data_IF_124002323711
#
_entry.id   IF_124002323711
#
_cell.length_a   1.000
_cell.length_b   1.000
_cell.length_c   1.000
_cell.angle_alpha   90.00
_cell.angle_beta   90.00
_cell.angle_gamma   90.00
#
_symmetry.space_group_name_H-M   'P 1'
#
loop_
_entity.id
_entity.type
_entity.pdbx_description
1 polymer ?
#
# COMPACT_ATOMS: atom_id res chain seq x y z
N UNK A 1 -35.95 29.11 -69.04
CA UNK A 1 -37.10 29.08 -68.64
C UNK A 1 -37.29 27.89 -67.58
N UNK A 2 -38.29 28.32 -66.40
CA UNK A 2 -38.75 28.10 -64.84
C UNK A 2 -38.89 29.63 -64.43
N UNK A 3 -39.46 30.27 -64.03
CA UNK A 3 -40.27 31.08 -63.12
C UNK A 3 -40.06 30.34 -61.58
N UNK A 4 -39.46 31.27 -61.07
CA UNK A 4 -40.53 32.51 -60.04
C UNK A 4 -40.57 31.39 -58.61
N UNK A 5 -41.16 31.62 -57.32
CA UNK A 5 -40.64 32.93 -57.02
C UNK A 5 -40.76 32.60 -54.64
N UNK A 6 -41.09 33.76 -54.45
CA UNK A 6 -41.22 33.71 -52.71
C UNK A 6 -40.67 33.23 -51.99
N UNK A 7 -40.58 34.00 -50.82
CA UNK A 7 -41.31 35.07 -49.92
C UNK A 7 -40.27 35.87 -49.13
N UNK A 8 -39.89 37.33 -48.43
CA UNK A 8 -41.03 37.82 -47.59
C UNK A 8 -40.56 37.18 -46.42
N UNK A 9 -39.92 37.33 -45.11
CA UNK A 9 -39.96 39.21 -44.79
C UNK A 9 -39.03 39.53 -43.06
N UNK A 10 -38.59 40.71 -42.71
CA UNK A 10 -38.91 41.66 -42.22
C UNK A 10 -38.71 41.41 -40.68
N UNK A 11 -37.56 41.73 -40.48
CA UNK A 11 -37.22 43.14 -39.59
C UNK A 11 -37.18 42.55 -38.19
N UNK A 12 -36.26 43.41 -37.14
CA UNK A 12 -36.36 44.70 -37.24
C UNK A 12 -35.00 45.10 -36.35
N UNK A 13 -34.10 45.82 -37.11
CA UNK A 13 -33.49 46.73 -36.54
C UNK A 13 -32.31 46.67 -35.20
N UNK A 14 -30.89 47.10 -35.95
CA UNK A 14 -30.15 48.12 -35.26
C UNK A 14 -29.43 47.95 -33.19
N UNK A 15 -28.24 48.16 -33.34
CA UNK A 15 -27.49 49.37 -33.83
C UNK A 15 -26.16 48.90 -33.53
N UNK A 16 -25.24 49.38 -34.79
CA UNK A 16 -24.01 50.05 -34.43
C UNK A 16 -22.90 49.16 -33.75
N UNK A 17 -22.11 48.83 -34.79
CA UNK A 17 -20.60 48.52 -34.43
C UNK A 17 -19.54 49.66 -34.50
N UNK A 18 -18.29 49.23 -34.33
CA UNK A 18 -17.32 49.91 -34.26
C UNK A 18 -16.88 51.30 -33.16
N UNK A 19 -15.92 50.56 -32.17
CA UNK A 19 -14.87 51.35 -32.10
C UNK A 19 -14.19 49.87 -31.13
N UNK A 20 -13.21 49.53 -30.62
CA UNK A 20 -11.55 49.67 -31.46
C UNK A 20 -10.98 49.96 -29.94
N UNK A 21 -10.17 48.57 -29.50
CA UNK A 21 -9.15 48.32 -28.81
C UNK A 21 -9.39 48.35 -27.28
N UNK A 22 -8.89 47.30 -26.85
CA UNK A 22 -8.70 47.20 -25.41
C UNK A 22 -9.37 46.58 -24.39
N UNK A 23 -9.14 45.42 -23.36
CA UNK A 23 -9.61 44.78 -22.51
C UNK A 23 -10.14 43.59 -22.60
N UNK A 24 -9.63 42.47 -22.99
CA UNK A 24 -9.97 41.21 -23.21
C UNK A 24 -10.24 40.74 -21.62
N UNK A 25 -10.92 40.63 -20.89
CA UNK A 25 -11.66 40.44 -19.75
C UNK A 25 -11.00 38.61 -19.73
N UNK A 26 -10.40 38.35 -19.07
CA UNK A 26 -9.65 36.80 -18.40
C UNK A 26 -11.16 36.28 -18.03
N UNK A 27 -11.69 35.48 -19.07
CA UNK A 27 -12.49 34.56 -19.02
C UNK A 27 -12.28 33.62 -17.58
N UNK A 28 -12.75 33.94 -16.45
CA UNK A 28 -12.37 32.66 -15.12
C UNK A 28 -12.78 31.55 -15.89
N UNK A 29 -11.62 31.06 -15.83
CA UNK A 29 -11.03 29.72 -16.88
C UNK A 29 -11.73 28.60 -15.31
N UNK A 30 -11.99 27.65 -15.71
CA UNK A 30 -12.31 26.46 -14.56
C UNK A 30 -12.67 27.06 -13.00
N UNK A 31 -13.83 26.47 -12.88
CA UNK A 31 -14.33 25.73 -11.82
C UNK A 31 -13.18 24.99 -11.08
N UNK A 32 -12.21 24.89 -10.47
CA UNK A 32 -11.09 24.19 -9.86
C UNK A 32 -11.93 23.85 -9.18
N UNK A 33 -12.41 22.74 -9.10
CA UNK A 33 -13.19 21.71 -8.10
C UNK A 33 -12.12 21.58 -7.33
N UNK A 34 -12.09 22.41 -5.94
CA UNK A 34 -11.39 22.27 -4.89
C UNK A 34 -12.13 20.56 -4.39
N UNK A 35 -11.32 19.47 -5.28
CA UNK A 35 -11.54 18.57 -4.04
C UNK A 35 -10.66 18.73 -3.03
N UNK A 36 -11.61 18.93 -1.74
CA UNK A 36 -11.24 19.46 0.01
C UNK A 36 -10.52 18.51 -0.09
N UNK A 37 -9.22 18.68 0.72
CA UNK A 37 -8.59 17.32 0.92
C UNK A 37 -9.46 17.29 1.88
N UNK A 38 -10.24 15.71 1.73
CA UNK A 38 -11.05 15.44 2.81
C UNK A 38 -9.71 15.38 4.38
N UNK A 39 -10.68 15.95 5.60
CA UNK A 39 -9.54 15.63 6.91
C UNK A 39 -9.79 14.34 7.25
N UNK A 40 -8.12 13.59 7.13
CA UNK A 40 -7.89 12.42 7.21
C UNK A 40 -8.39 11.96 8.84
N UNK A 41 -9.22 10.78 9.28
CA UNK A 41 -9.36 10.44 10.36
C UNK A 41 -8.21 9.98 11.05
N UNK A 42 -7.16 10.70 12.00
CA UNK A 42 -6.33 10.72 12.58
C UNK A 42 -5.79 9.26 13.53
N UNK A 43 -4.96 8.41 13.66
CA UNK A 43 -4.83 7.48 14.39
C UNK A 43 -4.53 7.58 16.09
N UNK A 44 -5.49 6.97 16.72
CA UNK A 44 -5.27 7.75 18.39
C UNK A 44 -4.07 7.94 18.73
N UNK A 45 -3.51 9.37 19.11
CA UNK A 45 -2.23 9.06 19.59
C UNK A 45 -1.36 8.30 20.41
N UNK A 46 -2.08 7.18 21.42
CA UNK A 46 -1.97 6.24 21.98
C UNK A 46 -3.16 5.43 21.96
N UNK A 47 -2.97 3.95 21.99
CA UNK A 47 -3.98 2.92 21.91
C UNK A 47 -3.92 2.57 23.55
N UNK A 48 -4.44 3.44 24.39
CA UNK A 48 -4.72 3.81 25.76
C UNK A 48 -5.73 4.01 26.59
N UNK A 49 -6.67 3.81 27.35
CA UNK A 49 -7.84 4.41 28.13
C UNK A 49 -8.58 3.38 27.50
N UNK A 50 -9.69 3.97 27.49
CA UNK A 50 -11.10 2.92 27.23
C UNK A 50 -11.30 2.20 25.88
N UNK A 51 -10.34 2.68 24.87
CA UNK A 51 -10.28 1.70 23.95
C UNK A 51 -9.84 0.73 24.02
N UNK A 52 -8.73 0.34 25.11
CA UNK A 52 -8.30 -0.67 25.36
C UNK A 52 -8.88 -1.58 26.36
N UNK A 53 -9.38 -0.94 27.01
CA UNK A 53 -10.14 -1.54 28.35
C UNK A 53 -11.46 -2.11 28.22
N UNK A 54 -12.04 -1.97 26.98
CA UNK A 54 -13.47 -2.48 26.09
C UNK A 54 -13.54 -3.25 25.33
N UNK A 55 -12.00 -3.39 24.72
CA UNK A 55 -12.34 -3.90 23.64
C UNK A 55 -12.82 -5.11 23.08
N UNK A 56 -13.97 -5.62 22.10
CA UNK A 56 -15.03 -6.69 22.15
C UNK A 56 -14.13 -7.86 21.49
N UNK A 57 -14.08 -8.98 21.57
CA UNK A 57 -13.24 -9.78 20.32
C UNK A 57 -13.84 -9.67 18.89
N UNK A 58 -13.06 -10.07 18.13
CA UNK A 58 -13.46 -10.20 16.43
C UNK A 58 -12.60 -10.70 16.41
N UNK A 59 -13.39 -12.56 15.69
CA UNK A 59 -13.16 -13.78 15.13
C UNK A 59 -12.42 -13.14 13.75
N UNK A 60 -11.30 -13.68 13.22
CA UNK A 60 -11.09 -14.19 12.01
C UNK A 60 -12.31 -14.94 10.78
N UNK A 61 -13.00 -14.16 9.74
CA UNK A 61 -14.13 -14.60 9.42
C UNK A 61 -15.35 -14.41 10.15
N UNK A 62 -15.43 -13.47 10.94
CA UNK A 62 -16.31 -12.70 11.57
C UNK A 62 -16.78 -11.39 11.47
N UNK A 63 -17.76 -10.37 12.01
CA UNK A 63 -17.87 -9.02 12.47
C UNK A 63 -18.81 -9.17 13.23
N UNK A 64 -18.25 -7.71 13.63
CA UNK A 64 -19.04 -6.44 15.10
C UNK A 64 -19.64 -5.89 14.79
N UNK A 65 -20.69 -5.72 14.81
CA UNK A 65 -21.58 -4.22 14.59
C UNK A 65 -21.66 -3.52 16.70
N UNK A 66 -21.65 -2.27 16.17
CA UNK A 66 -21.56 -1.39 17.48
C UNK A 66 -22.02 0.29 16.80
N UNK A 67 -22.18 0.99 17.92
CA UNK A 67 -22.99 2.41 17.80
C UNK A 67 -21.35 3.22 17.63
N UNK A 68 -21.55 4.17 16.81
CA UNK A 68 -20.69 5.44 16.48
C UNK A 68 -21.19 6.40 18.10
N UNK A 69 -21.93 6.51 18.23
CA UNK A 69 -22.62 7.33 19.31
C UNK A 69 -23.02 8.66 18.88
N UNK A 70 -22.73 9.83 19.40
CA UNK A 70 -23.40 11.42 18.69
C UNK A 70 -22.05 11.66 18.71
N UNK A 71 -20.82 11.86 19.28
CA UNK A 71 -19.57 12.52 19.24
C UNK A 71 -18.43 11.81 18.68
N UNK A 72 -17.32 12.40 17.80
CA UNK A 72 -16.43 12.16 16.92
C UNK A 72 -15.57 10.77 18.56
N UNK A 73 -15.20 9.55 17.91
CA UNK A 73 -14.40 8.84 18.76
C UNK A 73 -13.17 7.90 18.23
N UNK A 74 -13.56 6.28 18.67
CA UNK A 74 -12.95 5.37 17.89
C UNK A 74 -13.41 4.14 19.35
N UNK A 75 -13.34 2.34 18.75
CA UNK A 75 -13.75 1.68 19.35
C UNK A 75 -12.46 0.59 18.69
N UNK A 76 -12.19 -0.36 20.10
CA UNK A 76 -10.97 -1.35 20.11
C UNK A 76 -12.05 -2.45 20.09
N UNK A 77 -11.16 -3.36 19.23
CA UNK A 77 -11.19 -4.95 19.06
C UNK A 77 -9.94 -6.03 18.73
N UNK A 78 -10.63 -7.03 19.27
CA UNK A 78 -9.13 -7.85 19.93
C UNK A 78 -9.50 -8.98 18.60
N UNK A 79 -8.26 -8.88 18.28
CA UNK A 79 -8.09 -10.06 16.70
C UNK A 79 -6.83 -11.16 17.61
N UNK A 80 -7.26 -12.07 17.91
CA UNK A 80 -6.41 -13.10 18.52
C UNK A 80 -5.82 -14.18 16.60
N UNK A 81 -4.84 -13.86 16.63
CA UNK A 81 -4.03 -14.86 15.36
C UNK A 81 -3.00 -15.59 16.01
N UNK A 82 -2.60 -16.66 14.46
CA UNK A 82 -1.31 -17.37 14.54
C UNK A 82 -1.11 -16.36 14.17
N UNK A 83 0.76 -16.42 13.55
CA UNK A 83 1.79 -16.45 13.29
C UNK A 83 1.08 -16.35 11.64
N UNK A 84 1.67 -14.83 10.64
CA UNK A 84 1.69 -14.97 9.17
C UNK A 84 -0.06 -14.82 8.79
N UNK A 85 -0.98 -14.55 9.95
CA UNK A 85 -2.02 -14.79 9.54
C UNK A 85 -2.44 -13.64 8.50
N UNK A 86 -2.86 -13.86 7.71
CA UNK A 86 -3.37 -12.33 6.32
C UNK A 86 -5.07 -12.49 6.41
N UNK A 87 -5.43 -11.13 7.11
CA UNK A 87 -6.66 -10.73 6.57
C UNK A 87 -7.06 -9.52 5.99
N UNK A 88 -8.21 -9.49 5.80
CA UNK A 88 -8.65 -8.20 5.22
C UNK A 88 -9.73 -7.36 6.34
N UNK A 89 -9.39 -6.06 6.88
CA UNK A 89 -10.17 -5.61 7.60
C UNK A 89 -11.04 -4.20 6.70
N UNK A 90 -12.55 -4.48 7.08
CA UNK A 90 -13.54 -3.41 6.21
C UNK A 90 -14.35 -3.24 7.25
N UNK A 91 -14.60 -1.66 7.04
CA UNK A 91 -15.97 -1.27 7.58
C UNK A 91 -16.59 -1.27 6.85
N UNK A 92 -17.64 -2.41 6.47
CA UNK A 92 -18.36 -3.12 5.51
C UNK A 92 -20.08 -2.09 5.42
N UNK A 93 -19.92 -1.50 3.97
CA UNK A 93 -21.17 -1.28 3.96
C UNK A 93 -22.28 -1.54 4.32
N UNK A 94 -22.60 -2.90 4.26
CA UNK A 94 -23.83 -3.50 4.41
C UNK A 94 -23.57 -3.71 6.41
N UNK A 95 -25.01 -2.89 7.13
CA UNK A 95 -24.51 -2.72 8.63
C UNK A 95 -24.15 -1.17 8.89
N UNK A 96 -23.37 -0.56 8.05
CA UNK A 96 -22.96 0.53 8.33
C UNK A 96 -24.37 1.79 7.82
N UNK A 97 -24.30 3.19 8.61
CA UNK A 97 -25.19 3.67 7.95
C UNK A 97 -24.35 4.98 7.04
N UNK A 98 -25.07 5.00 6.09
CA UNK A 98 -24.81 6.01 5.02
C UNK A 98 -24.06 7.43 5.59
N UNK A 99 -22.98 7.71 4.87
CA UNK A 99 -22.38 9.22 5.30
C UNK A 99 -21.73 9.04 6.39
N UNK A 100 -21.24 7.77 6.71
CA UNK A 100 -20.28 7.72 7.78
C UNK A 100 -19.28 7.48 7.53
N UNK A 101 -17.73 8.52 8.01
CA UNK A 101 -15.93 8.38 7.32
C UNK A 101 -15.82 7.74 8.77
N UNK A 102 -14.71 6.66 8.37
CA UNK A 102 -14.38 6.34 9.19
C UNK A 102 -12.40 5.70 8.64
N UNK A 103 -11.99 5.97 9.65
CA UNK A 103 -10.81 5.42 9.89
C UNK A 103 -10.15 3.92 10.45
N UNK A 104 -9.63 3.37 10.10
CA UNK A 104 -9.40 1.74 10.90
C UNK A 104 -7.79 1.61 10.56
N UNK A 105 -7.52 1.39 12.14
CA UNK A 105 -6.09 1.11 12.71
C UNK A 105 -5.74 -0.15 13.07
N UNK A 106 -4.20 -0.68 13.26
CA UNK A 106 -3.88 -2.00 13.12
C UNK A 106 -2.69 -1.84 14.07
N UNK A 107 -3.10 -2.22 15.63
CA UNK A 107 -1.51 -2.69 16.96
C UNK A 107 -1.59 -3.51 16.82
N UNK A 108 -0.44 -3.47 17.77
CA UNK A 108 0.43 -4.76 18.37
C UNK A 108 1.21 -5.52 17.53
N UNK A 109 1.80 -6.89 17.88
CA UNK A 109 0.56 -7.73 18.66
C UNK A 109 1.14 -7.39 20.56
N UNK A 110 0.13 -7.60 21.43
CA UNK A 110 0.00 -7.48 22.74
C UNK A 110 1.59 -7.83 23.15
N UNK A 111 2.17 -6.83 23.86
CA UNK A 111 3.49 -7.80 24.94
C UNK A 111 2.71 -8.07 26.10
N UNK A 112 4.34 -8.08 26.56
CA UNK A 112 4.03 -8.94 28.34
C UNK A 112 3.35 -7.84 29.22
N UNK A 113 3.59 -6.54 28.75
CA UNK A 113 3.29 -5.57 29.64
C UNK A 113 1.92 -5.52 29.76
N UNK A 114 1.30 -6.01 28.41
CA UNK A 114 -0.25 -5.68 27.80
C UNK A 114 -0.48 -4.94 26.80
N UNK A 115 0.50 -4.04 26.36
CA UNK A 115 0.59 -2.95 25.37
C UNK A 115 0.61 -3.39 24.08
N UNK A 116 -0.06 -2.85 23.22
CA UNK A 116 -0.37 -3.14 21.67
C UNK A 116 0.92 -2.27 21.34
N UNK A 117 1.83 -1.70 22.18
CA UNK A 117 2.42 -0.07 21.37
C UNK A 117 1.78 0.82 20.80
N UNK A 118 2.29 1.70 20.14
CA UNK A 118 1.94 3.31 19.85
C UNK A 118 2.26 3.48 18.37
N UNK A 119 3.06 2.70 17.54
CA UNK A 119 3.57 2.07 16.16
C UNK A 119 1.59 1.72 15.53
N UNK A 120 1.79 2.08 14.11
CA UNK A 120 0.19 1.86 13.36
C UNK A 120 1.03 1.26 12.68
N UNK A 121 0.35 -0.74 12.69
CA UNK A 121 1.03 -1.49 11.30
C UNK A 121 0.77 -1.36 10.29
N UNK A 122 -1.32 -1.06 9.60
CA UNK A 122 -1.85 -1.39 8.71
C UNK A 122 -2.70 0.00 9.47
N UNK A 123 -3.13 0.85 8.50
CA UNK A 123 -4.21 1.92 8.31
C UNK A 123 -4.63 2.39 7.11
N UNK A 124 -6.15 2.81 6.88
CA UNK A 124 -6.76 3.30 5.77
C UNK A 124 -8.05 4.50 6.18
N UNK A 125 -8.34 4.96 5.48
CA UNK A 125 -9.30 6.06 6.25
C UNK A 125 -10.96 5.92 5.16
N UNK A 126 -10.34 5.43 3.32
CA UNK A 126 -10.84 5.88 2.25
C UNK A 126 -11.10 4.67 1.06
N UNK A 127 -10.46 3.96 1.79
CA UNK A 127 -10.43 2.38 0.52
C UNK A 127 -11.98 1.86 0.31
N UNK A 128 -12.48 2.01 1.24
CA UNK A 128 -13.65 1.23 1.53
C UNK A 128 -14.89 1.69 0.59
N UNK A 129 -15.97 1.25 0.80
CA UNK A 129 -17.63 1.74 0.23
C UNK A 129 -17.99 3.05 0.23
N UNK A 130 -17.97 4.22 -0.54
CA UNK A 130 -17.85 5.50 -0.30
C UNK A 130 -16.81 6.14 1.27
N UNK A 131 -16.77 6.80 2.37
CA UNK A 131 -16.15 7.28 3.05
C UNK A 131 -15.73 5.94 3.98
N UNK A 132 -15.74 4.68 3.85
CA UNK A 132 -15.73 3.78 4.94
C UNK A 132 -13.96 3.35 4.76
N UNK A 133 -13.46 2.83 5.71
CA UNK A 133 -12.47 2.05 5.96
C UNK A 133 -12.13 0.62 5.64
N UNK A 134 -10.69 0.37 4.78
CA UNK A 134 -10.69 -0.60 4.09
C UNK A 134 -9.15 -0.86 4.25
N UNK A 135 -8.37 -1.94 5.13
CA UNK A 135 -7.21 -2.74 5.06
C UNK A 135 -7.40 -3.51 4.27
N UNK A 136 -7.21 -3.98 2.71
CA UNK A 136 -7.33 -4.92 2.39
C UNK A 136 -6.52 -5.86 2.27
N UNK A 137 -5.26 -5.93 2.79
CA UNK A 137 -4.11 -6.85 3.49
C UNK A 137 -4.11 -6.68 4.34
N UNK A 138 -3.55 -7.04 5.44
CA UNK A 138 -2.69 -6.90 6.94
C UNK A 138 -2.30 -8.69 7.27
N UNK A 139 -0.77 -8.29 6.69
CA UNK A 139 -0.53 -9.34 7.15
C UNK A 139 0.45 -9.41 8.71
N UNK A 140 -0.03 -10.48 9.50
CA UNK A 140 -0.11 -10.08 10.58
C UNK A 140 1.21 -11.31 11.06
N UNK A 141 2.41 -11.18 11.18
CA UNK A 141 4.03 -11.64 11.34
C UNK A 141 3.91 -12.19 12.52
N UNK A 142 3.78 -12.14 13.81
CA UNK A 142 3.47 -12.58 14.83
C UNK A 142 2.44 -13.02 15.51
N UNK A 143 2.10 -14.47 15.88
CA UNK A 143 1.28 -14.84 16.50
C UNK A 143 0.82 -14.06 18.05
N UNK A 144 -0.56 -14.12 18.44
CA UNK A 144 -0.61 -12.98 19.73
C UNK A 144 -2.44 -12.82 19.39
N UNK A 145 -2.75 -11.52 20.55
CA UNK A 145 -3.64 -10.66 20.14
C UNK A 145 -3.12 -8.93 19.97
N UNK A 146 -3.87 -8.89 18.62
CA UNK A 146 -3.70 -7.22 18.23
C UNK A 146 -5.13 -6.63 18.57
N UNK A 147 -4.95 -5.22 18.11
CA UNK A 147 -5.97 -4.53 18.41
C UNK A 147 -5.82 -3.75 16.94
N UNK A 148 -7.32 -3.94 16.77
CA UNK A 148 -8.24 -3.05 15.80
C UNK A 148 -8.84 -1.97 15.89
N UNK A 149 -8.50 -1.04 15.42
CA UNK A 149 -9.01 0.56 15.74
C UNK A 149 -10.08 0.90 15.36
N UNK A 150 -11.76 1.24 14.96
CA UNK A 150 -12.23 2.11 14.28
C UNK A 150 -12.30 3.20 14.60
N UNK A 151 -11.92 4.73 13.99
CA UNK A 151 -12.01 5.70 14.39
C UNK A 151 -13.53 6.67 13.49
N UNK A 152 -13.87 7.54 13.99
CA UNK A 152 -14.73 8.66 13.17
C UNK A 152 -14.75 9.99 13.71
N UNK A 153 -15.03 10.98 12.81
CA UNK A 153 -15.50 12.39 13.44
C UNK A 153 -16.97 12.63 13.09
N UNK A 154 -17.73 12.32 12.43
CA UNK A 154 -19.17 12.26 12.21
C UNK A 154 -20.46 11.37 12.72
N UNK A 155 -20.10 11.13 13.75
CA UNK A 155 -20.94 9.73 14.44
C UNK A 155 -22.69 10.04 14.01
N UNK A 156 -22.86 11.18 14.84
CA UNK A 156 -24.70 11.86 15.08
C UNK A 156 -25.05 10.75 15.16
N UNK A 157 -25.29 9.50 15.82
CA UNK A 157 -25.98 8.29 16.00
C UNK A 157 -26.12 7.17 14.97
N UNK A 158 -24.93 6.89 14.28
CA UNK A 158 -24.86 6.27 13.20
C UNK A 158 -24.12 4.91 13.89
N UNK A 159 -24.73 4.04 12.79
CA UNK A 159 -23.65 2.33 13.46
C UNK A 159 -22.89 2.15 12.05
N UNK A 160 -21.88 1.03 12.74
CA UNK A 160 -21.24 0.65 12.06
C UNK A 160 -21.11 -0.56 12.14
N UNK A 161 -20.26 -1.61 11.05
CA UNK A 161 -19.87 -2.62 10.96
C UNK A 161 -18.73 -3.06 10.60
N UNK A 162 -17.94 -3.65 11.51
CA UNK A 162 -16.13 -3.86 11.08
C UNK A 162 -16.45 -5.43 11.03
N UNK A 163 -15.47 -5.94 9.70
CA UNK A 163 -15.57 -7.27 9.51
C UNK A 163 -13.93 -7.78 9.02
N UNK A 164 -13.57 -8.73 9.93
CA UNK A 164 -12.22 -9.59 9.64
C UNK A 164 -12.60 -10.80 8.19
N UNK A 165 -11.82 -10.68 7.46
CA UNK A 165 -12.10 -11.71 6.69
C UNK A 165 -10.97 -12.18 6.35
N UNK A 166 -10.38 -13.65 6.47
CA UNK A 166 -9.23 -14.52 6.08
C UNK A 166 -9.05 -14.44 4.67
N UNK A 167 -7.94 -13.90 4.57
CA UNK A 167 -7.28 -13.71 2.77
C UNK A 167 -6.34 -14.33 2.59
N UNK A 168 -5.57 -15.21 3.25
CA UNK A 168 -4.23 -15.98 3.15
C UNK A 168 -3.85 -16.34 4.76
N UNK A 169 -2.74 -16.98 4.14
CA UNK A 169 -1.74 -17.44 5.45
C UNK A 169 -2.21 -18.46 6.26
N UNK A 170 -1.88 -18.12 7.73
CA UNK A 170 -2.63 -19.13 8.45
C UNK A 170 -3.84 -19.42 9.19
N UNK A 171 -4.81 -18.21 8.40
CA UNK A 171 -6.11 -18.46 9.11
C UNK A 171 -7.31 -19.09 7.74
N UNK A 172 -6.31 -19.78 6.87
CA UNK A 172 -7.13 -20.62 5.88
C UNK A 172 -6.90 -21.71 6.34
N UNK A 173 -8.32 -22.16 6.92
CA UNK A 173 -8.44 -24.12 6.82
C UNK A 173 -8.47 -24.72 5.42
N UNK A 174 -7.61 -26.32 5.33
CA UNK A 174 -6.96 -26.59 4.75
C UNK A 174 -6.65 -26.05 3.21
N UNK A 175 -5.86 -25.78 3.38
CA UNK A 175 -5.89 -25.05 1.72
C UNK A 175 -5.25 -25.41 1.29
N UNK A 176 -5.52 -25.34 -0.02
CA UNK A 176 -5.36 -26.51 -1.43
C UNK A 176 -4.16 -26.18 -2.13
N UNK A 177 -3.53 -27.13 -2.70
CA UNK A 177 -2.56 -26.85 -3.27
C UNK A 177 -2.70 -25.89 -4.37
N UNK A 178 -0.89 -24.61 -4.91
CA UNK A 178 -1.26 -23.40 -5.85
C UNK A 178 -1.42 -24.56 -7.35
N UNK A 179 -2.29 -23.91 -7.92
CA UNK A 179 -1.83 -24.19 -9.55
C UNK A 179 -0.33 -23.83 -10.31
N UNK A 180 0.03 -24.54 -10.97
CA UNK A 180 1.18 -24.20 -11.50
C UNK A 180 1.84 -22.26 -12.53
N UNK A 181 0.17 -21.54 -12.71
CA UNK A 181 0.13 -20.54 -13.33
C UNK A 181 -0.33 -19.68 -11.99
N UNK A 182 -0.23 -19.86 -10.83
CA UNK A 182 -1.09 -18.92 -9.30
C UNK A 182 0.29 -17.69 -9.80
N UNK A 183 -0.41 -17.11 -10.11
CA UNK A 183 0.29 -15.06 -10.12
C UNK A 183 0.30 -15.01 -8.40
N UNK A 184 1.42 -13.96 -8.16
CA UNK A 184 1.30 -13.15 -7.23
C UNK A 184 0.41 -11.82 -7.50
N UNK A 185 -0.65 -11.28 -6.32
CA UNK A 185 -0.41 -9.63 -6.70
C UNK A 185 -0.05 -9.24 -5.52
N UNK A 186 0.48 -8.17 -5.71
CA UNK A 186 1.21 -7.92 -4.91
C UNK A 186 0.86 -6.41 -4.25
N UNK A 187 0.50 -5.96 -2.35
CA UNK A 187 -0.02 -5.05 -2.27
C UNK A 187 1.65 -4.17 -1.55
N UNK A 188 1.38 -2.76 -1.72
CA UNK A 188 2.27 -2.31 -1.13
C UNK A 188 2.21 -1.70 -0.06
N UNK A 189 3.08 -2.36 1.10
CA UNK A 189 3.34 -1.51 2.32
C UNK A 189 4.95 -0.88 2.49
N UNK A 190 4.27 -0.22 3.70
CA UNK A 190 5.55 0.61 4.34
C UNK A 190 6.87 -0.33 4.89
N UNK A 191 7.95 -0.20 4.67
CA UNK A 191 9.03 -0.67 4.94
C UNK A 191 9.55 0.11 6.85
N UNK A 192 9.90 -0.54 6.99
CA UNK A 192 10.39 -0.55 8.92
C UNK A 192 11.32 0.57 8.89
N UNK A 193 11.08 1.39 9.95
CA UNK A 193 11.66 2.52 10.08
C UNK A 193 13.29 2.55 10.26
N UNK A 194 13.66 1.56 11.01
CA UNK A 194 14.89 1.33 10.92
C UNK A 194 15.61 0.86 9.78
N UNK A 195 15.34 -0.02 9.10
CA UNK A 195 15.12 -0.41 7.79
C UNK A 195 15.69 1.26 6.85
N UNK A 196 15.03 1.59 6.67
CA UNK A 196 14.76 3.01 6.16
C UNK A 196 15.91 4.21 6.55
N UNK A 197 16.04 4.43 7.68
CA UNK A 197 17.07 4.86 8.99
C UNK A 197 18.34 4.34 7.96
N UNK A 198 18.40 3.08 7.90
CA UNK A 198 19.99 2.46 7.80
C UNK A 198 20.23 2.53 6.19
N UNK A 199 18.72 2.48 5.23
CA UNK A 199 19.05 2.86 4.03
C UNK A 199 19.48 4.45 3.68
N UNK A 200 18.64 5.58 4.31
CA UNK A 200 19.12 6.73 4.22
C UNK A 200 20.70 7.23 4.39
N UNK A 201 21.52 6.37 5.72
CA UNK A 201 22.23 6.86 6.19
C UNK A 201 23.61 6.32 4.93
N UNK A 202 23.40 5.28 4.67
CA UNK A 202 23.87 4.55 3.46
C UNK A 202 23.59 5.50 2.53
N UNK A 203 23.15 6.06 1.68
CA UNK A 203 22.93 6.75 0.28
C UNK A 203 23.38 8.21 0.90
N UNK A 204 23.72 8.90 1.86
CA UNK A 204 24.27 9.88 2.24
C UNK A 204 25.98 9.56 2.30
N UNK A 205 26.48 8.29 1.59
CA UNK A 205 28.07 8.31 1.26
C UNK A 205 28.58 8.61 0.74
N UNK A 206 27.57 8.47 -0.95
CA UNK A 206 28.09 9.02 -2.16
C UNK A 206 26.89 9.21 -2.74
N UNK A 207 27.02 10.37 -3.40
CA UNK A 207 26.14 10.63 -4.59
C UNK A 207 26.15 10.08 -6.02
N UNK A 208 26.58 9.52 -6.74
CA UNK A 208 27.26 8.47 -7.62
C UNK A 208 27.03 6.93 -7.13
N UNK A 209 26.33 6.22 -6.25
CA UNK A 209 25.90 5.68 -5.66
C UNK A 209 24.98 5.46 -4.60
N UNK A 210 23.54 5.25 -5.06
CA UNK A 210 22.43 5.09 -4.19
C UNK A 210 20.93 3.66 -4.10
N UNK A 211 20.35 3.53 -3.12
CA UNK A 211 19.43 2.76 -3.36
C UNK A 211 18.34 2.89 -2.85
N UNK A 212 17.21 1.86 -3.32
CA UNK A 212 16.14 2.34 -2.69
C UNK A 212 15.35 0.86 -2.36
N UNK A 213 14.32 0.94 -1.64
CA UNK A 213 13.97 -0.21 -1.18
C UNK A 213 12.48 -0.18 -0.77
N UNK A 214 11.89 -1.07 -1.26
CA UNK A 214 10.41 -1.35 -0.91
C UNK A 214 10.18 -2.45 -0.55
N UNK A 215 9.17 -2.66 0.20
CA UNK A 215 8.30 -3.92 0.97
C UNK A 215 7.14 -4.13 0.09
N UNK A 216 6.71 -5.13 -0.32
CA UNK A 216 5.48 -5.61 -0.50
C UNK A 216 4.80 -6.99 0.08
N UNK A 217 3.24 -6.74 0.39
CA UNK A 217 3.02 -8.10 1.08
C UNK A 217 2.17 -9.01 -0.21
N UNK A 218 1.59 -10.24 0.41
CA UNK A 218 0.74 -11.11 -1.02
C UNK A 218 -0.18 -12.05 0.15
N UNK A 219 -0.97 -11.97 -0.56
CA UNK A 219 -2.43 -12.83 0.27
C UNK A 219 -1.90 -13.85 -0.83
N UNK A 220 -1.71 -15.09 0.03
CA UNK A 220 -1.49 -16.78 -0.21
C UNK A 220 -2.77 -17.35 0.61
N UNK A 221 -2.98 -17.84 -0.28
CA UNK A 221 -4.59 -19.05 0.44
C UNK A 221 -4.00 -20.39 0.10
N UNK A 222 -2.94 -20.31 -0.07
CA UNK A 222 -2.67 -21.80 -0.93
C UNK A 222 -1.62 -22.98 0.40
N UNK A 223 -1.64 -24.17 0.39
CA UNK A 223 -0.29 -24.96 0.86
C UNK A 223 0.78 -25.02 0.24
N UNK A 224 1.29 -24.69 -1.01
CA UNK A 224 2.23 -24.88 -1.34
C UNK A 224 2.98 -23.32 -1.91
N UNK A 225 3.89 -23.20 -1.18
CA UNK A 225 4.66 -22.05 -1.45
C UNK A 225 4.69 -21.24 -2.65
N UNK A 226 4.46 -19.86 -3.19
CA UNK A 226 5.05 -19.22 -4.03
C UNK A 226 6.55 -19.51 -4.79
N UNK A 227 7.18 -18.80 -5.96
CA UNK A 227 8.32 -19.25 -6.17
C UNK A 227 8.82 -17.50 -6.42
N UNK A 228 9.92 -17.38 -6.27
CA UNK A 228 11.07 -16.46 -6.56
C UNK A 228 10.34 -15.44 -8.09
N UNK A 229 10.32 -16.38 -8.85
CA UNK A 229 10.42 -15.99 -10.17
C UNK A 229 8.56 -15.59 -10.25
N UNK A 230 7.70 -16.28 -9.52
CA UNK A 230 6.47 -15.64 -9.75
C UNK A 230 6.28 -13.97 -9.15
N UNK A 231 7.27 -14.03 -8.16
CA UNK A 231 7.72 -12.65 -7.27
C UNK A 231 8.02 -11.87 -8.31
N UNK A 232 9.34 -12.12 -8.99
CA UNK A 232 9.47 -11.38 -9.73
C UNK A 232 8.70 -11.07 -11.03
N UNK A 233 7.82 -11.68 -11.57
CA UNK A 233 6.98 -11.39 -12.55
C UNK A 233 6.02 -10.02 -11.82
N UNK A 234 6.02 -10.39 -10.88
CA UNK A 234 4.60 -9.63 -10.15
C UNK A 234 5.34 -8.40 -10.09
N UNK A 235 6.74 -7.81 -9.85
CA UNK A 235 7.37 -7.04 -9.40
C UNK A 235 7.54 -6.55 -10.85
N UNK A 236 7.80 -6.87 -11.92
CA UNK A 236 8.46 -6.70 -13.02
C UNK A 236 7.21 -6.22 -14.12
N UNK A 237 6.12 -6.42 -14.01
CA UNK A 237 4.57 -6.22 -14.27
C UNK A 237 4.13 -4.93 -14.05
N UNK A 238 4.80 -4.37 -12.72
CA UNK A 238 5.07 -2.84 -12.75
C UNK A 238 5.40 -1.68 -13.64
N UNK A 239 5.08 -0.79 -13.69
CA UNK A 239 5.91 0.11 -15.48
C UNK A 239 6.94 0.32 -14.60
N UNK A 240 7.31 1.05 -13.41
CA UNK A 240 8.50 1.53 -12.81
C UNK A 240 9.77 0.37 -13.27
N UNK A 241 9.29 -0.59 -13.42
CA UNK A 241 10.07 -1.62 -13.64
C UNK A 241 10.62 -2.27 -14.88
N UNK A 242 9.93 -1.54 -16.08
CA UNK A 242 9.84 -2.08 -17.37
C UNK A 242 11.18 -1.92 -17.93
N UNK A 243 12.14 -1.02 -17.39
CA UNK A 243 13.63 -1.10 -17.91
C UNK A 243 14.32 -2.22 -17.61
N UNK A 244 14.02 -3.38 -16.39
CA UNK A 244 14.35 -4.62 -16.35
C UNK A 244 14.29 -5.63 -16.80
N UNK A 245 13.07 -6.09 -17.85
CA UNK A 245 12.54 -6.73 -18.77
C UNK A 245 13.54 -7.21 -19.73
N UNK A 246 14.37 -6.54 -20.76
CA UNK A 246 14.88 -6.73 -21.36
C UNK A 246 16.49 -7.57 -20.83
N UNK A 247 16.35 -7.30 -19.75
CA UNK A 247 17.75 -8.59 -19.32
C UNK A 247 17.83 -9.97 -19.78
N UNK A 248 18.61 -10.35 -20.22
CA UNK A 248 18.58 -11.85 -21.16
C UNK A 248 19.04 -12.49 -20.08
N UNK A 249 19.64 -12.37 -19.18
CA UNK A 249 20.59 -13.21 -17.90
C UNK A 249 19.96 -12.79 -16.82
N UNK A 250 19.10 -12.61 -16.30
CA UNK A 250 18.88 -12.79 -14.93
C UNK A 250 19.23 -13.65 -14.11
N UNK A 251 20.09 -13.66 -12.65
CA UNK A 251 20.29 -14.66 -12.06
C UNK A 251 19.33 -14.93 -10.55
N UNK A 252 19.31 -15.78 -10.06
CA UNK A 252 18.12 -16.84 -8.93
C UNK A 252 19.71 -17.57 -8.38
N UNK A 253 19.87 -16.99 -6.82
CA UNK A 253 20.58 -17.82 -6.27
C UNK A 253 19.92 -17.23 -4.66
N UNK A 254 20.39 -17.78 -3.77
CA UNK A 254 20.00 -18.10 -2.11
C UNK A 254 20.66 -16.55 -1.22
N UNK A 255 19.66 -16.25 -0.58
CA UNK A 255 19.70 -14.85 0.02
C UNK A 255 21.04 -14.86 0.97
N UNK A 256 22.33 -15.57 1.18
CA UNK A 256 23.36 -15.24 1.38
C UNK A 256 24.54 -15.08 0.63
N UNK A 257 24.28 -15.29 -0.69
CA UNK A 257 25.04 -14.98 -1.59
C UNK A 257 24.68 -13.10 -1.90
N UNK A 258 23.15 -12.39 -1.78
CA UNK A 258 23.46 -11.20 -1.83
C UNK A 258 24.16 -10.10 -1.01
N UNK A 259 24.63 -10.84 -0.21
CA UNK A 259 25.44 -9.92 0.81
C UNK A 259 26.76 -9.19 -0.11
N UNK A 260 27.38 -10.03 -1.01
CA UNK A 260 28.77 -9.69 -1.48
C UNK A 260 28.42 -9.54 -3.11
N UNK A 261 27.44 -9.05 -3.34
CA UNK A 261 26.93 -8.20 -4.33
C UNK A 261 25.87 -7.13 -4.49
N UNK A 262 26.43 -6.51 -2.93
CA UNK A 262 25.67 -5.26 -2.30
C UNK A 262 26.76 -4.37 -2.47
N UNK A 263 26.90 -3.04 -3.16
CA UNK A 263 27.62 -1.87 -2.03
C UNK A 263 27.71 -1.91 -0.84
N UNK A 264 29.31 -2.01 -0.51
CA UNK A 264 29.44 -2.10 1.22
C UNK A 264 28.57 -1.35 1.91
N UNK A 265 28.21 0.57 1.93
CA UNK A 265 27.83 0.61 2.35
C UNK A 265 26.29 0.43 2.67
N UNK A 266 25.55 -0.33 1.97
CA UNK A 266 23.83 -1.20 2.09
C UNK A 266 24.31 -2.34 2.42
N UNK A 267 25.31 -2.95 2.49
CA UNK A 267 25.40 -4.07 3.14
C UNK A 267 25.15 -4.33 4.73
N UNK A 268 24.71 -3.16 5.84
CA UNK A 268 24.05 -3.46 6.89
C UNK A 268 22.63 -4.48 6.66
N UNK A 269 22.48 -3.45 5.75
CA UNK A 269 20.55 -4.14 4.69
C UNK A 269 20.42 -5.58 5.20
N UNK A 270 21.61 -6.32 4.93
CA UNK A 270 21.80 -7.18 4.03
C UNK A 270 21.06 -8.47 5.77
N UNK A 271 21.91 -8.37 6.70
CA UNK A 271 20.93 -9.00 7.98
C UNK A 271 20.14 -8.53 8.82
N UNK A 272 19.68 -7.24 8.68
CA UNK A 272 18.37 -6.72 8.85
C UNK A 272 17.18 -6.90 8.62
N UNK A 273 17.43 -7.23 6.88
CA UNK A 273 16.33 -7.50 6.27
C UNK A 273 15.89 -8.99 6.79
N UNK A 274 16.45 -10.01 7.19
CA UNK A 274 16.27 -10.96 7.09
C UNK A 274 15.77 -11.09 8.81
N UNK A 275 16.37 -10.29 9.70
CA UNK A 275 15.77 -9.89 11.39
C UNK A 275 14.51 -9.16 11.30
N UNK A 276 13.76 -8.60 9.85
CA UNK A 276 12.88 -7.76 10.44
C UNK A 276 11.56 -8.37 9.42
N UNK A 277 12.03 -9.35 8.40
CA UNK A 277 11.06 -9.76 7.35
C UNK A 277 11.18 -11.35 7.32
N UNK A 278 12.11 -11.79 7.56
CA UNK A 278 11.77 -13.83 7.65
C UNK A 278 12.00 -13.89 8.95
N UNK A 279 11.22 -15.34 9.00
CA UNK A 279 11.29 -16.39 9.43
C UNK A 279 11.94 -17.17 10.23
N UNK A 280 12.38 -17.97 11.20
CA UNK A 280 13.96 -18.92 11.39
C UNK A 280 13.28 -19.95 10.76
N UNK A 281 14.43 -20.11 9.75
CA UNK A 281 15.27 -21.22 8.46
C UNK A 281 14.11 -20.33 7.31
N UNK A 282 13.63 -19.95 7.05
CA UNK A 282 12.78 -19.68 5.93
C UNK A 282 13.80 -19.67 4.70
N UNK A 283 13.84 -20.19 3.84
CA UNK A 283 14.61 -20.59 2.89
C UNK A 283 14.54 -19.38 1.67
N UNK A 284 14.63 -18.32 2.10
CA UNK A 284 15.10 -16.94 1.38
C UNK A 284 15.42 -17.12 0.09
N UNK A 285 15.58 -16.33 -1.21
CA UNK A 285 15.64 -16.97 -2.42
C UNK A 285 15.89 -14.80 -2.75
N UNK A 286 16.43 -14.36 -4.17
CA UNK A 286 16.84 -13.67 -4.46
C UNK A 286 16.78 -14.01 -6.28
N UNK A 287 15.97 -13.27 -6.84
CA UNK A 287 16.06 -12.68 -8.39
C UNK A 287 16.76 -11.64 -8.54
N UNK A 288 17.87 -11.30 -9.36
CA UNK A 288 18.57 -10.10 -9.50
C UNK A 288 18.26 -10.29 -11.31
N UNK A 289 17.87 -8.83 -11.38
CA UNK A 289 18.12 -7.82 -12.55
C UNK A 289 19.56 -7.00 -12.75
N UNK A 290 20.38 -7.19 -14.16
CA UNK A 290 21.12 -5.97 -14.29
C UNK A 290 20.26 -4.73 -15.29
N UNK A 291 20.69 -4.12 -15.14
CA UNK A 291 20.78 -2.94 -16.44
C UNK A 291 22.09 -2.16 -16.46
N UNK A 292 22.30 -1.66 -17.83
CA UNK A 292 23.40 -1.06 -18.14
C UNK A 292 22.96 -0.02 -19.41
N UNK A 293 23.21 1.10 -19.16
CA UNK A 293 22.67 1.96 -20.42
C UNK A 293 23.68 3.66 -20.37
N UNK A 294 24.17 4.23 -21.48
CA UNK A 294 25.00 5.18 -21.56
C UNK A 294 23.66 6.28 -20.94
N UNK A 295 24.36 7.63 -20.27
CA UNK A 295 23.39 8.79 -20.05
C UNK A 295 24.50 9.88 -20.54
N UNK A 296 25.62 9.61 -21.24
CA UNK A 296 26.19 10.54 -22.44
C UNK A 296 27.19 9.87 -22.85
N UNK A 297 28.54 10.60 -23.86
CA UNK A 297 29.54 10.46 -23.90
C UNK A 297 30.84 9.47 -23.10
N UNK A 298 30.36 9.51 -21.74
CA UNK A 298 31.43 9.43 -21.12
C UNK A 298 30.34 9.06 -19.66
N UNK A 299 29.35 9.37 -19.69
CA UNK A 299 28.37 8.64 -18.61
C UNK A 299 27.69 7.22 -18.38
N UNK A 300 28.32 6.45 -17.86
CA UNK A 300 27.42 5.13 -17.70
C UNK A 300 26.52 5.32 -16.33
N UNK A 301 25.51 3.99 -16.47
CA UNK A 301 24.77 4.54 -15.34
C UNK A 301 24.46 2.78 -15.30
N UNK A 302 24.65 2.00 -14.34
CA UNK A 302 24.63 0.55 -13.94
C UNK A 302 23.32 0.43 -12.90
N UNK A 303 22.50 -0.25 -13.25
CA UNK A 303 21.50 -0.27 -11.75
C UNK A 303 21.22 -2.21 -12.13
N UNK A 304 21.45 -2.67 -10.18
CA UNK A 304 20.58 -3.93 -9.89
C UNK A 304 19.39 -3.90 -9.68
N UNK A 305 18.35 -4.67 -10.00
CA UNK A 305 17.07 -4.93 -9.00
C UNK A 305 17.28 -6.25 -8.92
N UNK A 306 17.13 -6.49 -6.85
CA UNK A 306 17.10 -7.35 -6.28
C UNK A 306 15.60 -7.77 -6.01
N UNK A 307 15.00 -8.39 -6.38
CA UNK A 307 13.66 -9.14 -5.66
C UNK A 307 14.21 -10.38 -4.78
N UNK A 308 13.56 -10.06 -3.55
CA UNK A 308 13.80 -11.03 -2.18
C UNK A 308 12.72 -11.25 -1.69
N UNK A 309 12.58 -12.59 -2.18
CA UNK A 309 11.64 -13.60 -2.00
C UNK A 309 10.93 -14.49 -0.56
N UNK A 310 10.65 -13.69 0.51
CA UNK A 310 9.91 -14.56 1.80
C UNK A 310 8.98 -15.62 1.54
N UNK A 311 8.67 -16.72 1.25
CA UNK A 311 7.85 -17.69 0.84
C UNK A 311 7.06 -18.12 2.41
N UNK A 312 7.48 -17.88 3.11
CA UNK A 312 6.66 -17.92 4.99
C UNK A 312 5.74 -17.04 5.34
N UNK A 313 6.86 -16.16 5.38
CA UNK A 313 6.02 -14.75 5.87
C UNK A 313 5.56 -13.60 4.98
N UNK A 314 5.33 -13.77 3.67
CA UNK A 314 4.66 -13.38 2.79
C UNK A 314 5.26 -12.02 2.01
N UNK A 315 6.40 -12.12 2.01
CA UNK A 315 7.27 -10.64 1.60
C UNK A 315 8.30 -10.68 0.52
N UNK A 316 7.49 -9.60 0.35
CA UNK A 316 8.70 -9.17 -1.03
C UNK A 316 9.01 -8.25 -0.97
N UNK A 317 10.64 -8.02 -0.78
CA UNK A 317 11.33 -7.01 -0.60
C UNK A 317 11.83 -6.63 -2.38
N UNK A 318 11.43 -5.61 -2.65
CA UNK A 318 12.31 -5.01 -3.52
C UNK A 318 13.80 -4.10 -3.56
N UNK A 319 14.68 -4.52 -3.39
CA UNK A 319 15.91 -3.55 -3.30
C UNK A 319 17.01 -3.51 -4.59
N UNK A 320 16.85 -2.00 -5.27
CA UNK A 320 17.33 -1.56 -6.53
C UNK A 320 18.63 -0.33 -5.95
N UNK A 321 19.58 -0.89 -6.70
CA UNK A 321 20.68 -0.41 -6.74
C UNK A 321 21.41 0.21 -7.56
N UNK A 322 21.80 1.88 -7.51
CA UNK A 322 22.30 2.22 -8.48
C UNK A 322 23.63 2.99 -8.53
N UNK A 323 24.33 2.92 -9.53
CA UNK A 323 25.98 3.83 -9.70
C UNK A 323 25.77 4.19 -10.62
N UNK A 324 26.39 5.51 -10.84
CA UNK A 324 26.78 6.06 -12.00
C UNK A 324 28.00 6.31 -12.27
N UNK A 325 28.50 6.60 -13.59
CA UNK A 325 30.31 7.47 -13.73
C UNK A 325 30.12 8.78 -13.43
N UNK A 326 30.88 9.51 -13.17
CA UNK A 326 31.18 11.22 -12.76
C UNK A 326 31.94 11.59 -13.56
#
# INVERSE_FOLDING_TARGET
MRRTTVRSAVLWLSAVGLLGACGGVPEQGEDTLTTEAQALIAAPPLPLGSFTTYASPLAVGGAVQASAGLTPGYDGYKLTVAAHTQVQLEVTHLGSSMGLDTGLFVYGPKDSSGSYGNQVLFQDDDSGYGELSKVSLATLDKAGEYLAVVGWNNAAGKQYRLQASCVGGACVPNPQPASASQGLTLVEAAVDAGLQATLANANTYREDMFSYLRKFDFAWPYSTFSTVDAAAAAVLSRTEYAGYRTDLAPQTFAYADLQARMYWQFQPLHPALLATYADSGEPVQVKSYYRFFQTGPNGDNWRTLNVIFFPRSFHVIVYEQTGHEI
#
